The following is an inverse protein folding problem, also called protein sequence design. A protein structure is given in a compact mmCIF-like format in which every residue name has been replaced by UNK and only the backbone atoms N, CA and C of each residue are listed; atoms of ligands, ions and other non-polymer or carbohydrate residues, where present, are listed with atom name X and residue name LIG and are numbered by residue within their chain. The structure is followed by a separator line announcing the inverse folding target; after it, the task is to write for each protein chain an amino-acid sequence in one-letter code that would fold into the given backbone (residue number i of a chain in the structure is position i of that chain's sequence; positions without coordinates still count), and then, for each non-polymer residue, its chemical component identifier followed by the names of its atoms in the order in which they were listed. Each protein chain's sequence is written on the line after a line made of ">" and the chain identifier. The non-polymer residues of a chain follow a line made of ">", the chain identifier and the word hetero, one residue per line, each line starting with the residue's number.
data_IF_694701631753
#
_entry.id   IF_694701631753
#
_cell.length_a   1.000
_cell.length_b   1.000
_cell.length_c   1.000
_cell.angle_alpha   90.00
_cell.angle_beta   90.00
_cell.angle_gamma   90.00
#
_symmetry.space_group_name_H-M   'P 1'
#
loop_
_entity.id
_entity.type
_entity.pdbx_description
1 polymer ?
#
# COMPACT_ATOMS: atom_id res chain seq x y z
N UNK A 1 -6.41 4.13 2.07
CA UNK A 1 -7.43 3.82 1.11
C UNK A 1 -7.14 3.01 -0.03
N UNK A 2 -5.39 2.94 -0.30
CA UNK A 2 -4.88 2.23 -1.13
C UNK A 2 -4.90 0.96 -1.33
N UNK A 3 -5.12 0.31 0.33
CA UNK A 3 -5.43 -0.99 0.56
C UNK A 3 -6.20 -1.79 -0.44
N UNK A 4 -7.48 -1.12 -1.05
CA UNK A 4 -8.54 -1.31 -2.11
C UNK A 4 -7.51 -1.88 -3.46
N UNK A 5 -6.22 -1.58 -3.16
CA UNK A 5 -5.95 -2.38 -5.07
C UNK A 5 -5.32 -3.81 -4.25
N UNK A 6 -4.81 -3.88 -3.15
CA UNK A 6 -3.96 -5.06 -2.83
C UNK A 6 -5.18 -6.29 -2.31
N UNK A 7 -6.57 -5.48 -2.28
CA UNK A 7 -7.62 -6.77 -1.88
C UNK A 7 -8.07 -7.00 -3.75
N UNK A 8 -7.87 -6.03 -4.37
CA UNK A 8 -7.96 -6.33 -6.15
C UNK A 8 -7.07 -7.40 -7.13
N UNK A 9 -6.32 -6.75 -6.79
CA UNK A 9 -5.21 -7.65 -6.93
C UNK A 9 -4.87 -9.11 -6.11
N UNK A 10 -5.22 -9.62 -4.89
CA UNK A 10 -5.38 -10.89 -4.17
C UNK A 10 -6.70 -11.38 -4.95
N UNK A 11 -7.83 -10.37 -5.28
CA UNK A 11 -9.31 -11.33 -5.45
C UNK A 11 -9.00 -12.13 -7.01
N UNK A 12 -8.05 -11.03 -7.73
CA UNK A 12 -7.48 -11.65 -9.22
C UNK A 12 -7.20 -12.90 -8.95
N UNK A 13 -6.10 -13.13 -8.18
CA UNK A 13 -5.41 -14.32 -8.33
C UNK A 13 -5.34 -14.86 -6.34
N UNK A 14 -6.03 -15.59 -5.75
CA UNK A 14 -6.13 -15.53 -3.89
C UNK A 14 -4.88 -16.57 -3.73
N UNK A 15 -4.12 -17.04 -4.38
CA UNK A 15 -3.12 -17.41 -4.45
C UNK A 15 -1.86 -16.91 -3.93
N UNK A 16 -1.82 -14.90 -4.67
CA UNK A 16 -0.94 -14.33 -3.64
C UNK A 16 -0.70 -13.83 -2.29
N UNK A 17 0.17 -13.36 -1.75
CA UNK A 17 0.07 -13.12 -0.23
C UNK A 17 -0.44 -12.02 -0.38
N UNK A 18 -1.57 -11.73 0.47
CA UNK A 18 -2.23 -10.57 0.88
C UNK A 18 -1.07 -9.92 1.86
N UNK A 19 -0.80 -10.33 2.71
CA UNK A 19 -0.28 -9.67 3.51
C UNK A 19 1.53 -8.65 3.16
N UNK A 20 1.94 -9.00 2.10
CA UNK A 20 2.72 -8.50 0.92
C UNK A 20 2.51 -7.34 0.53
N UNK A 21 1.10 -7.35 -0.20
CA UNK A 21 0.14 -6.12 -1.00
C UNK A 21 -0.41 -5.57 0.11
N UNK A 22 -0.74 -6.05 1.10
CA UNK A 22 -0.97 -4.60 2.13
C UNK A 22 -0.35 -3.66 2.63
N UNK A 23 0.87 -4.52 2.99
CA UNK A 23 2.38 -3.84 3.76
C UNK A 23 2.78 -3.11 2.81
N UNK A 24 3.27 -3.27 1.64
CA UNK A 24 3.70 -2.11 0.56
C UNK A 24 2.64 -1.09 -0.15
N UNK A 25 1.50 -1.82 -0.11
CA UNK A 25 0.79 0.26 -0.03
C UNK A 25 0.07 1.01 0.69
N UNK A 26 1.12 0.75 2.20
CA UNK A 26 1.19 1.61 3.37
C UNK A 26 2.29 1.82 3.76
N UNK A 27 3.47 1.56 2.87
CA UNK A 27 5.20 1.43 3.42
C UNK A 27 5.57 3.05 2.96
N UNK A 28 5.24 3.58 1.74
CA UNK A 28 5.57 4.71 1.21
C UNK A 28 5.30 6.05 2.35
N UNK A 29 3.62 6.07 2.86
CA UNK A 29 3.10 6.74 3.88
C UNK A 29 3.85 6.81 4.99
N UNK A 30 4.94 5.89 5.47
CA UNK A 30 5.50 5.60 6.65
C UNK A 30 6.61 6.58 6.34
N UNK A 31 6.88 7.49 5.50
CA UNK A 31 7.68 8.84 5.26
C UNK A 31 7.63 9.82 5.87
N UNK A 32 5.93 10.05 5.65
CA UNK A 32 5.10 11.27 5.66
C UNK A 32 5.61 11.72 7.29
N UNK A 33 5.27 10.56 8.71
CA UNK A 33 5.72 11.48 9.32
C UNK A 33 7.17 12.00 10.18
N UNK A 34 8.77 11.62 9.55
CA UNK A 34 9.48 11.83 9.58
C UNK A 34 10.39 12.94 8.78
N UNK A 35 9.80 13.03 7.54
CA UNK A 35 9.69 13.97 6.36
C UNK A 35 8.83 15.22 7.12
N UNK A 36 7.84 15.47 8.15
CA UNK A 36 7.12 16.20 9.03
C UNK A 36 8.35 16.92 9.78
N UNK A 37 9.25 15.96 10.59
CA UNK A 37 9.76 16.48 11.79
C UNK A 37 10.88 16.77 11.20
N UNK A 38 11.81 16.19 10.27
CA UNK A 38 12.52 17.20 10.01
C UNK A 38 12.53 18.43 8.52
N UNK A 39 11.53 18.87 8.48
CA UNK A 39 11.26 19.37 7.61
C UNK A 39 10.42 20.44 8.10
N UNK A 40 9.88 20.46 9.09
CA UNK A 40 8.60 20.99 9.63
C UNK A 40 7.40 20.96 8.62
N UNK A 41 7.32 20.16 7.66
CA UNK A 41 6.34 20.17 6.88
C UNK A 41 6.26 21.11 5.66
N UNK A 42 7.61 21.21 5.27
CA UNK A 42 7.90 21.78 3.81
C UNK A 42 8.36 20.84 3.12
N UNK A 43 8.00 19.78 3.20
CA UNK A 43 8.37 18.88 2.22
C UNK A 43 7.56 17.22 3.31
N UNK A 44 6.52 16.91 1.99
CA UNK A 44 5.73 15.97 2.18
C UNK A 44 6.08 14.50 1.64
N UNK A 45 6.60 14.51 0.82
CA UNK A 45 6.66 13.07 0.02
C UNK A 45 8.07 13.21 -0.52
N UNK A 46 8.82 12.21 -0.98
CA UNK A 46 10.26 12.17 -1.26
C UNK A 46 10.39 10.88 -1.96
N UNK A 47 11.27 10.16 -0.68
CA UNK A 47 12.16 8.73 -1.33
C UNK A 47 11.23 7.94 -1.52
N UNK A 48 10.33 7.38 -0.73
CA UNK A 48 9.47 6.41 -1.12
C UNK A 48 8.49 6.58 -1.58
N UNK A 49 8.10 7.75 -2.33
CA UNK A 49 6.87 8.28 -3.61
C UNK A 49 7.65 8.81 -4.75
N UNK A 50 8.94 8.22 -4.86
CA UNK A 50 10.05 8.17 -5.90
C UNK A 50 9.83 7.04 -6.74
N UNK A 51 9.79 6.86 -8.32
CA UNK A 51 9.82 5.43 -8.96
C UNK A 51 10.78 4.74 -8.35
N UNK A 52 11.96 5.30 -7.85
CA UNK A 52 13.41 4.31 -8.33
C UNK A 52 13.16 4.26 -6.09
N UNK A 53 13.30 4.80 -5.35
CA UNK A 53 12.77 4.59 -4.00
C UNK A 53 11.86 3.95 -3.83
N UNK A 54 10.85 3.59 -4.34
CA UNK A 54 9.48 2.68 -4.17
C UNK A 54 10.05 1.77 -4.79
N UNK A 55 10.63 1.46 -6.25
CA UNK A 55 11.29 0.31 -6.38
C UNK A 55 12.31 -0.69 -5.71
N UNK A 56 13.07 0.17 -5.05
CA UNK A 56 14.76 -0.27 -4.26
C UNK A 56 14.12 -0.28 -2.92
N UNK A 57 14.67 0.64 -1.87
CA UNK A 57 14.24 0.66 -1.07
C UNK A 57 13.00 0.40 0.27
N UNK A 58 12.15 1.27 -0.74
CA UNK A 58 10.57 1.00 -0.62
C UNK A 58 10.37 -0.70 -0.51
N UNK A 59 10.65 -1.36 -1.78
CA UNK A 59 10.38 -2.81 -1.81
C UNK A 59 11.42 -3.19 -0.84
N UNK A 60 12.26 -2.85 -0.39
CA UNK A 60 13.14 -3.76 0.73
C UNK A 60 12.43 -3.65 1.96
N UNK A 61 12.14 -2.59 2.57
CA UNK A 61 11.51 -2.33 3.72
C UNK A 61 10.21 -2.83 3.88
N UNK A 62 9.12 -2.79 2.83
CA UNK A 62 8.44 -3.67 2.48
C UNK A 62 8.49 -5.52 2.80
N UNK A 63 9.43 -5.80 2.07
CA UNK A 63 9.61 -7.56 2.71
C UNK A 63 9.67 -7.22 3.58
N UNK A 64 10.75 -6.79 4.59
CA UNK A 64 11.43 -6.56 5.78
C UNK A 64 10.24 -6.62 7.02
N UNK A 65 9.68 -5.71 7.13
CA UNK A 65 8.28 -5.30 7.64
C UNK A 65 7.06 -6.08 7.22
N UNK A 66 6.75 -6.83 6.23
CA UNK A 66 5.68 -8.14 6.07
C UNK A 66 6.39 -9.06 6.69
N UNK A 67 7.71 -9.71 6.49
CA UNK A 67 8.31 -10.61 7.52
C UNK A 67 8.45 -10.67 8.67
N UNK A 68 8.82 -9.81 9.05
CA UNK A 68 9.30 -9.51 10.99
C UNK A 68 8.18 -8.89 11.21
N UNK A 69 7.29 -7.96 10.78
CA UNK A 69 6.63 -6.80 11.86
C UNK A 69 4.97 -7.58 11.71
N UNK A 70 4.69 -8.03 10.25
CA UNK A 70 3.26 -7.96 10.73
C UNK A 70 2.75 -9.20 10.49
N UNK A 71 3.36 -10.66 11.00
CA UNK A 71 2.94 -11.60 11.76
C UNK A 71 2.76 -11.18 13.46
N UNK A 72 3.64 -10.66 14.02
CA UNK A 72 3.35 -10.77 15.23
C UNK A 72 2.26 -9.73 15.60
N UNK A 73 2.09 -8.32 14.99
CA UNK A 73 1.48 -7.23 14.47
C UNK A 73 0.17 -7.81 14.61
N UNK A 74 -0.22 -8.11 13.51
CA UNK A 74 -1.46 -8.66 13.14
C UNK A 74 -2.34 -9.98 14.08
N UNK A 75 -1.31 -10.87 14.45
CA UNK A 75 -1.62 -11.71 15.62
C UNK A 75 -2.05 -11.59 16.68
N UNK A 76 -1.64 -10.33 17.20
CA UNK A 76 -1.63 -9.71 18.28
C UNK A 76 -2.66 -8.69 18.14
N UNK A 77 -3.26 -8.18 17.70
CA UNK A 77 -4.52 -7.15 17.16
C UNK A 77 -5.55 -7.95 17.02
N UNK A 78 -5.69 -9.17 16.20
CA UNK A 78 -6.63 -9.58 15.46
C UNK A 78 -6.84 -10.62 16.31
N UNK A 79 -6.13 -11.04 17.38
CA UNK A 79 -5.95 -13.06 17.81
C UNK A 79 -6.21 -13.85 16.68
N UNK A 80 -5.26 -13.80 15.59
CA UNK A 80 -4.80 -14.80 14.74
C UNK A 80 -4.05 -15.97 14.75
N UNK A 81 -4.19 -17.07 14.13
CA UNK A 81 -2.88 -17.75 14.50
C UNK A 81 -1.87 -17.56 14.18
N UNK A 82 -0.57 -17.29 14.71
CA UNK A 82 0.69 -16.50 14.01
C UNK A 82 1.31 -17.59 13.04
N UNK A 83 1.69 -18.92 13.54
CA UNK A 83 1.88 -19.65 12.30
C UNK A 83 1.48 -19.60 11.16
N UNK A 84 0.22 -19.41 10.82
CA UNK A 84 -0.63 -19.79 9.63
C UNK A 84 -0.38 -17.75 8.86
N UNK A 85 -0.06 -16.89 9.94
CA UNK A 85 0.10 -15.52 9.37
C UNK A 85 1.35 -15.63 8.49
N UNK A 86 3.12 -16.20 9.77
CA UNK A 86 3.82 -15.92 8.89
C UNK A 86 4.14 -17.13 7.64
N UNK A 87 3.22 -18.24 7.50
CA UNK A 87 2.80 -18.97 6.24
C UNK A 87 3.19 -18.37 5.06
N UNK A 88 1.83 -17.10 4.77
CA UNK A 88 1.80 -16.18 4.14
C UNK A 88 2.82 -14.76 4.21
N UNK A 89 3.49 -15.44 4.94
CA UNK A 89 4.65 -14.05 4.88
C UNK A 89 6.23 -14.42 4.68
N UNK A 90 6.00 -15.45 4.42
CA UNK A 90 7.10 -16.23 4.40
C UNK A 90 7.76 -16.06 3.04
N UNK A 91 9.43 -15.55 3.39
CA UNK A 91 10.15 -14.96 2.14
C UNK A 91 10.04 -15.91 1.45
N UNK A 92 9.50 -15.38 -0.28
CA UNK A 92 10.15 -15.97 -1.53
C UNK A 92 10.11 -14.78 -2.56
N UNK A 93 10.42 -15.04 -3.48
CA UNK A 93 10.48 -14.43 -4.82
C UNK A 93 9.12 -13.85 -5.33
N UNK A 94 8.05 -14.61 -5.07
CA UNK A 94 7.16 -14.33 -5.69
C UNK A 94 6.60 -12.94 -4.30
N UNK A 95 7.00 -13.05 -3.13
CA UNK A 95 6.63 -12.00 -1.96
C UNK A 95 7.34 -10.73 -2.49
N UNK A 96 8.67 -11.02 -2.91
CA UNK A 96 9.35 -10.16 -3.55
C UNK A 96 8.93 -8.92 -4.23
N UNK A 97 8.21 -9.44 -5.44
CA UNK A 97 7.66 -9.50 -6.37
C UNK A 97 6.20 -8.52 -5.84
N UNK A 98 5.67 -8.90 -5.06
CA UNK A 98 4.14 -8.64 -4.25
C UNK A 98 4.39 -7.23 -3.96
N UNK A 99 5.01 -7.43 -3.07
CA UNK A 99 6.01 -6.30 -2.19
C UNK A 99 6.12 -4.67 -3.73
N UNK A 100 6.96 -5.47 -4.61
CA UNK A 100 7.41 -4.03 -5.58
C UNK A 100 5.81 -3.69 -6.45
N UNK A 101 5.00 -5.14 -6.72
CA UNK A 101 3.87 -4.37 -7.26
C UNK A 101 2.75 -3.52 -6.46
N UNK A 102 2.74 -3.83 -5.10
CA UNK A 102 2.20 -3.31 -4.40
C UNK A 102 2.32 -1.66 -4.09
N UNK A 103 3.67 -1.58 -4.08
CA UNK A 103 4.47 0.05 -3.65
C UNK A 103 4.15 0.92 -4.67
N UNK A 104 4.88 0.27 -5.98
CA UNK A 104 4.46 1.15 -7.20
C UNK A 104 3.13 0.79 -7.62
N UNK A 105 1.92 0.31 -6.80
CA UNK A 105 0.87 0.64 -7.19
C UNK A 105 0.60 1.77 -6.26
N UNK A 106 0.94 1.97 -5.33
CA UNK A 106 0.33 3.34 -3.94
C UNK A 106 1.12 4.35 -5.20
N UNK A 107 2.64 4.54 -5.74
CA UNK A 107 3.02 5.93 -5.94
C UNK A 107 2.15 6.11 -7.86
N UNK A 108 1.53 4.74 -8.39
CA UNK A 108 1.15 5.18 -9.48
C UNK A 108 0.06 6.03 -9.41
N UNK A 109 -1.17 5.85 -8.10
CA UNK A 109 -2.19 5.99 -7.55
C UNK A 109 -2.02 7.76 -7.17
N UNK A 110 -0.84 7.63 -6.35
CA UNK A 110 -0.59 9.12 -5.88
C UNK A 110 -0.69 9.86 -7.09
N UNK A 111 0.22 9.47 -7.82
CA UNK A 111 0.42 10.12 -9.12
C UNK A 111 -0.85 10.99 -9.92
N UNK A 112 -1.81 10.09 -9.91
CA UNK A 112 -2.99 10.36 -10.29
C UNK A 112 -3.83 11.80 -9.74
N UNK A 113 -3.54 12.17 -8.27
CA UNK A 113 -4.27 12.90 -7.51
C UNK A 113 -3.70 14.20 -6.83
N UNK A 114 -2.67 13.71 -6.17
CA UNK A 114 -1.71 14.53 -5.23
C UNK A 114 -1.25 15.90 -6.14
N UNK A 115 -1.20 16.56 -5.21
CA UNK A 115 -0.76 18.33 -5.57
C UNK A 115 0.70 18.17 -5.85
N UNK A 116 1.57 17.21 -5.44
CA UNK A 116 2.86 17.05 -5.40
C UNK A 116 3.07 16.08 -5.75
N UNK A 117 4.16 15.23 -6.38
CA UNK A 117 4.38 13.90 -7.52
C UNK A 117 5.76 13.70 -7.60
N UNK A 118 6.50 13.25 -6.79
CA UNK A 118 8.15 13.33 -6.43
C UNK A 118 8.11 11.96 -7.42
N UNK A 119 7.82 11.42 -8.09
CA UNK A 119 7.63 9.92 -8.94
C UNK A 119 9.45 10.18 -9.75
N UNK A 120 9.81 11.28 -10.59
CA UNK A 120 11.06 11.16 -10.76
C UNK A 120 12.06 11.89 -9.96
N UNK A 121 11.74 12.07 -8.30
CA UNK A 121 12.86 12.22 -7.73
C UNK A 121 13.85 11.36 -7.70
N UNK A 122 15.35 11.14 -7.29
CA UNK A 122 15.94 12.57 -7.20
C UNK A 122 16.70 13.20 -8.36
N UNK A 123 16.48 12.36 -9.51
CA UNK A 123 16.86 13.16 -10.91
C UNK A 123 15.91 14.54 -11.27
N UNK A 124 14.91 14.81 -10.52
CA UNK A 124 13.35 15.87 -10.89
C UNK A 124 13.47 16.50 -9.54
N UNK A 125 13.23 17.76 -9.22
CA UNK A 125 12.85 18.42 -7.94
C UNK A 125 11.53 18.48 -8.70
N UNK A 126 11.01 18.89 -8.97
CA UNK A 126 9.29 19.54 -10.00
C UNK A 126 8.80 18.28 -9.94
N UNK A 127 7.05 18.33 -9.70
CA UNK A 127 6.45 17.22 -9.47
C UNK A 127 5.81 16.85 -11.25
N UNK A 128 5.98 15.14 -11.05
CA UNK A 128 5.36 15.11 -11.87
C UNK A 128 3.93 14.36 -12.34
N UNK A 129 3.44 15.86 -12.97
CA UNK A 129 1.89 16.03 -13.30
C UNK A 129 1.44 15.45 -14.26
N UNK A 130 2.13 14.64 -14.86
CA UNK A 130 1.50 14.36 -16.72
C UNK A 130 0.62 13.17 -16.46
N UNK A 131 0.64 12.42 -15.25
CA UNK A 131 -0.32 11.30 -15.15
C UNK A 131 -1.78 11.83 -14.39
N UNK A 132 -1.87 13.52 -13.67
CA UNK A 132 -3.07 13.98 -13.14
C UNK A 132 -4.10 13.63 -13.64
N UNK A 133 -4.91 13.07 -12.97
CA UNK A 133 -6.18 12.75 -13.88
C UNK A 133 -7.27 13.86 -14.27
N UNK A 134 -7.03 15.05 -13.56
CA UNK A 134 -8.14 16.50 -14.10
C UNK A 134 -7.09 17.78 -13.98
N UNK A 135 -7.02 18.43 -14.49
CA UNK A 135 -6.61 20.12 -14.79
C UNK A 135 -5.97 20.21 -13.06
N UNK A 136 -6.86 19.94 -12.28
CA UNK A 136 -7.36 20.42 -10.35
C UNK A 136 -7.09 19.35 -9.92
N UNK A 137 -6.19 19.33 -8.91
CA UNK A 137 -5.48 18.32 -8.01
C UNK A 137 -6.73 17.74 -6.98
N UNK A 138 -8.12 19.22 -6.66
CA UNK A 138 -8.50 18.69 -5.67
C UNK A 138 -10.03 17.77 -6.20
N UNK A 139 -10.37 17.95 -7.66
CA UNK A 139 -10.86 17.24 -8.58
C UNK A 139 -10.49 16.09 -8.75
N UNK A 140 -9.21 15.38 -8.73
CA UNK A 140 -8.50 14.43 -9.20
C UNK A 140 -8.81 13.28 -7.83
N UNK A 141 -8.54 14.43 -6.45
CA UNK A 141 -8.44 13.45 -5.40
C UNK A 141 -9.68 13.36 -5.03
N UNK A 142 -11.08 14.10 -5.08
CA UNK A 142 -12.30 13.56 -5.21
C UNK A 142 -12.59 12.24 -5.74
N UNK A 143 -12.12 12.60 -6.66
CA UNK A 143 -12.24 11.10 -7.66
C UNK A 143 -11.87 9.96 -7.16
N UNK A 144 -10.16 9.91 -7.15
CA UNK A 144 -9.67 8.56 -7.03
C UNK A 144 -10.06 8.52 -5.50
N UNK A 145 -9.89 9.00 -4.91
CA UNK A 145 -10.36 8.96 -3.15
C UNK A 145 -11.76 8.19 -2.96
N UNK A 146 -13.10 8.56 -4.24
CA UNK A 146 -14.20 8.32 -4.17
C UNK A 146 -14.04 6.83 -4.56
N UNK A 147 -13.37 6.81 -5.77
CA UNK A 147 -13.09 5.32 -5.76
C UNK A 147 -12.88 4.13 -5.35
N UNK A 148 -11.53 4.89 -4.68
CA UNK A 148 -10.89 3.82 -3.62
C UNK A 148 -12.07 3.64 -2.57
N UNK A 149 -12.32 4.46 -1.62
CA UNK A 149 -13.41 4.07 -1.01
C UNK A 149 -14.57 3.17 -1.14
N UNK A 150 -15.34 3.43 -2.39
CA UNK A 150 -16.24 2.69 -3.02
C UNK A 150 -15.73 1.24 -3.08
N UNK A 151 -14.34 0.69 -3.37
CA UNK A 151 -13.85 -0.43 -3.63
C UNK A 151 -13.37 -0.96 -1.97
N UNK A 152 -12.95 -0.07 -1.10
CA UNK A 152 -12.96 -0.51 0.13
C UNK A 152 -14.53 -1.33 0.57
N UNK A 153 -15.16 -0.53 0.90
CA UNK A 153 -16.42 -0.53 1.17
C UNK A 153 -16.99 -2.17 0.61
N UNK A 154 -16.85 -1.87 -0.68
CA UNK A 154 -17.36 -3.22 -1.68
C UNK A 154 -16.55 -4.20 -1.00
N UNK A 155 -15.55 -4.51 -0.82
CA UNK A 155 -14.18 -5.61 -0.16
C UNK A 155 -15.16 -5.91 0.87
N UNK A 156 -15.18 -4.91 2.13
CA UNK A 156 -15.45 -5.24 3.50
C UNK A 156 -16.93 -6.20 3.13
N UNK A 157 -17.90 -5.19 2.98
CA UNK A 157 -19.48 -5.80 2.70
C UNK A 157 -19.02 -7.56 2.31
N UNK A 158 -18.28 -7.12 0.78
CA UNK A 158 -18.33 -9.02 0.51
C UNK A 158 -17.87 -10.03 1.21
N UNK A 159 -16.53 -9.67 1.87
CA UNK A 159 -16.45 -10.52 3.43
C UNK A 159 -17.03 -11.23 4.75
N UNK A 160 -17.80 -9.17 4.73
CA UNK A 160 -18.69 -9.80 5.81
C UNK A 160 -19.96 -10.95 5.33
N UNK A 161 -20.33 -10.76 4.50
CA UNK A 161 -21.47 -11.53 3.68
C UNK A 161 -21.17 -13.45 4.09
N UNK A 162 -19.97 -13.38 3.77
CA UNK A 162 -19.19 -14.70 3.53
C UNK A 162 -19.47 -14.92 5.24
N UNK A 163 -20.01 -14.18 5.94
CA UNK A 163 -20.01 -14.28 7.28
C UNK A 163 -18.86 -13.96 8.85
N UNK A 164 -19.40 -13.72 10.05
CA UNK A 164 -17.88 -13.00 11.18
C UNK A 164 -16.76 -14.21 10.92
N UNK A 165 -17.21 -15.58 11.21
CA UNK A 165 -16.32 -16.93 11.48
C UNK A 165 -14.87 -16.27 9.98
N UNK A 166 -13.54 -16.48 11.16
CA UNK A 166 -12.68 -16.44 10.00
C UNK A 166 -12.31 -14.79 9.35
N UNK A 167 -13.39 -13.71 9.87
CA UNK A 167 -13.50 -12.55 8.70
C UNK A 167 -12.10 -11.75 9.26
N UNK A 168 -11.44 -11.83 9.96
CA UNK A 168 -10.53 -11.28 10.09
C UNK A 168 -8.99 -11.80 9.35
N UNK A 169 -9.16 -13.52 9.62
CA UNK A 169 -8.01 -14.18 8.67
C UNK A 169 -8.14 -13.60 7.07
N UNK A 170 -9.96 -13.93 6.10
CA UNK A 170 -9.62 -13.76 5.25
C UNK A 170 -9.51 -12.26 5.13
N UNK A 171 -9.66 -11.19 5.61
CA UNK A 171 -9.32 -9.38 5.38
C UNK A 171 -7.75 -9.59 5.58
N UNK A 172 -6.94 -9.91 6.20
CA UNK A 172 -5.83 -9.52 6.34
C UNK A 172 -4.19 -10.59 6.15
N UNK A 173 -5.19 -11.80 5.45
CA UNK A 173 -4.19 -13.10 5.50
C UNK A 173 -4.05 -13.33 3.57
N UNK A 174 -5.53 -13.60 4.09
CA UNK A 174 -6.20 -13.72 2.68
C UNK A 174 -6.09 -15.60 2.44
#
# INVERSE_FOLDING_TARGET
>A
LHCSIAYLINRWKSQLSLPALLVSTVVPDLEIPFTYLMTGGLEHRLVLHSLLGAATLGTFLSVLLTIFLYPPVVSLFFKLDKEKVKEKCRFSGTLVVLCFVGILSHVFIDSLHHEFNPVLYPFVKESFDALMLTNDWTSATAIVTSVLLALSIFFFVDELRKGTKDFWMRMLVG
#
